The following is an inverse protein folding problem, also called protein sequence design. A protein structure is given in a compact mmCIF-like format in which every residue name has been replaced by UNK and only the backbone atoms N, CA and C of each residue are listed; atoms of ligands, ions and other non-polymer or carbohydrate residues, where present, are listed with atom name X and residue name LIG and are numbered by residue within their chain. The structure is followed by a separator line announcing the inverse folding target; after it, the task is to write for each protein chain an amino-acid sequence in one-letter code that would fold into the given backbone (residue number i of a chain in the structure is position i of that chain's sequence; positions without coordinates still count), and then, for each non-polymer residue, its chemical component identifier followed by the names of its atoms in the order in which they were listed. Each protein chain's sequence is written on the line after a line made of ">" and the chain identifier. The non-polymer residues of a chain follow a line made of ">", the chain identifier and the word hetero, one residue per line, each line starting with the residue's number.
data_IF_917887244160
#
_entry.id   IF_917887244160
#
_cell.length_a   1.000
_cell.length_b   1.000
_cell.length_c   1.000
_cell.angle_alpha   90.00
_cell.angle_beta   90.00
_cell.angle_gamma   90.00
#
_symmetry.space_group_name_H-M   'P 1'
#
loop_
_entity.id
_entity.type
_entity.pdbx_description
1 polymer ?
#
# COMPACT_ATOMS: atom_id res chain seq x y z
N UNK A 1 44.81 -59.53 -23.98
CA UNK A 1 44.86 -58.17 -24.26
C UNK A 1 43.88 -57.42 -24.34
N UNK A 2 43.43 -57.27 -22.81
CA UNK A 2 41.56 -57.01 -22.68
C UNK A 2 41.54 -55.97 -22.77
N UNK A 3 41.07 -54.79 -23.43
CA UNK A 3 40.69 -53.70 -23.38
C UNK A 3 40.51 -53.17 -21.93
N UNK A 4 40.47 -51.88 -20.77
CA UNK A 4 40.31 -51.86 -19.68
C UNK A 4 39.37 -50.15 -19.97
N UNK A 5 38.55 -50.56 -21.08
CA UNK A 5 37.50 -49.72 -21.14
C UNK A 5 36.42 -49.85 -20.96
N UNK A 6 35.82 -51.13 -21.06
CA UNK A 6 34.26 -51.99 -20.76
C UNK A 6 33.75 -50.54 -19.26
N UNK A 7 34.35 -51.06 -18.18
CA UNK A 7 33.30 -49.83 -17.18
C UNK A 7 33.32 -48.62 -17.40
N UNK A 8 33.56 -47.91 -18.62
CA UNK A 8 33.50 -46.35 -18.90
C UNK A 8 32.35 -46.45 -19.36
N UNK A 9 32.18 -47.55 -20.33
CA UNK A 9 31.28 -47.18 -21.41
C UNK A 9 29.64 -47.10 -20.80
N UNK A 10 30.03 -48.35 -20.12
CA UNK A 10 28.87 -48.86 -18.86
C UNK A 10 28.00 -47.83 -18.31
N UNK A 11 28.73 -46.78 -17.79
CA UNK A 11 28.79 -46.13 -16.94
C UNK A 11 28.57 -44.67 -18.08
N UNK A 12 28.69 -44.46 -18.82
CA UNK A 12 28.19 -43.66 -19.83
C UNK A 12 26.57 -43.69 -20.57
N UNK A 13 26.69 -45.29 -20.51
CA UNK A 13 24.95 -45.56 -21.09
C UNK A 13 24.02 -45.32 -19.60
N UNK A 14 24.36 -45.47 -18.73
CA UNK A 14 23.42 -45.27 -17.60
C UNK A 14 23.33 -44.14 -17.26
N UNK A 15 24.11 -42.89 -17.30
CA UNK A 15 23.91 -41.45 -17.36
C UNK A 15 22.76 -40.98 -18.35
N UNK A 16 23.01 -41.50 -19.99
CA UNK A 16 22.24 -41.06 -20.51
C UNK A 16 21.22 -41.59 -20.70
N UNK A 17 20.82 -42.76 -20.02
CA UNK A 17 19.23 -43.24 -19.94
C UNK A 17 18.68 -42.69 -19.12
N UNK A 18 18.92 -42.15 -17.51
CA UNK A 18 18.36 -41.27 -17.18
C UNK A 18 18.20 -39.97 -17.46
N UNK A 19 19.53 -39.46 -18.63
CA UNK A 19 18.90 -37.84 -19.01
C UNK A 19 17.57 -38.24 -19.75
N UNK A 20 17.22 -39.04 -20.77
CA UNK A 20 16.12 -39.51 -21.10
C UNK A 20 14.98 -40.00 -20.41
N UNK A 21 15.48 -40.52 -19.09
CA UNK A 21 13.97 -41.05 -18.36
C UNK A 21 13.98 -39.31 -17.82
N UNK A 22 14.86 -38.45 -17.59
CA UNK A 22 14.24 -37.16 -16.69
C UNK A 22 13.56 -35.90 -18.09
N UNK A 23 14.01 -36.61 -19.53
CA UNK A 23 13.13 -35.75 -20.66
C UNK A 23 12.02 -36.33 -21.12
N UNK A 24 11.12 -37.58 -20.62
CA UNK A 24 10.14 -38.35 -20.47
C UNK A 24 9.18 -38.02 -19.19
N UNK A 25 9.88 -37.26 -18.36
CA UNK A 25 9.16 -37.00 -17.02
C UNK A 25 7.90 -35.72 -18.46
N UNK A 26 6.37 -36.20 -18.24
CA UNK A 26 5.00 -35.48 -18.98
C UNK A 26 5.60 -33.88 -18.26
N UNK A 27 6.03 -32.87 -18.94
CA UNK A 27 5.96 -31.35 -18.95
C UNK A 27 4.32 -31.00 -19.16
N UNK A 28 3.58 -31.55 -18.39
CA UNK A 28 1.91 -31.20 -18.58
C UNK A 28 2.04 -30.43 -16.89
N UNK A 29 1.87 -29.17 -17.44
CA UNK A 29 0.97 -28.09 -17.25
C UNK A 29 1.23 -27.70 -15.49
N UNK A 30 2.26 -28.48 -14.83
CA UNK A 30 2.89 -28.13 -13.38
C UNK A 30 3.66 -26.43 -13.10
N UNK A 31 3.41 -25.94 -14.27
CA UNK A 31 4.23 -24.66 -13.88
C UNK A 31 3.56 -23.53 -13.42
N UNK A 32 1.64 -23.91 -13.36
CA UNK A 32 0.54 -22.89 -12.22
C UNK A 32 0.83 -23.58 -11.12
N UNK A 33 0.45 -25.02 -11.05
CA UNK A 33 1.17 -25.63 -9.67
C UNK A 33 2.18 -25.75 -8.61
N UNK A 34 3.23 -25.52 -9.19
CA UNK A 34 4.90 -25.31 -8.89
C UNK A 34 4.92 -23.88 -8.23
N UNK A 35 4.32 -23.01 -9.06
CA UNK A 35 3.96 -21.82 -8.36
C UNK A 35 3.53 -21.44 -7.59
N UNK A 36 2.52 -22.02 -7.30
CA UNK A 36 1.19 -21.93 -6.47
C UNK A 36 1.60 -23.03 -5.02
N UNK A 37 2.73 -23.62 -5.77
CA UNK A 37 3.11 -24.77 -4.50
C UNK A 37 4.25 -23.67 -3.55
N UNK A 38 5.20 -23.21 -4.60
CA UNK A 38 6.31 -22.78 -3.92
C UNK A 38 5.54 -21.38 -3.20
N UNK A 39 4.79 -20.76 -3.47
CA UNK A 39 4.02 -19.52 -2.94
C UNK A 39 3.56 -19.42 -1.91
N UNK A 40 2.75 -20.81 -1.80
CA UNK A 40 2.11 -21.54 -0.87
C UNK A 40 3.40 -22.26 0.12
N UNK A 41 3.99 -22.27 0.14
CA UNK A 41 5.58 -22.87 0.82
C UNK A 41 5.73 -21.37 1.76
N UNK A 42 6.00 -20.41 0.60
CA UNK A 42 6.36 -19.09 0.98
C UNK A 42 5.71 -18.85 2.17
N UNK A 43 4.14 -18.74 1.66
CA UNK A 43 3.36 -18.05 2.93
C UNK A 43 3.08 -19.24 4.30
N UNK A 44 3.24 -20.12 4.37
CA UNK A 44 3.58 -20.93 5.33
C UNK A 44 4.92 -21.15 5.85
N UNK A 45 5.59 -20.24 5.58
CA UNK A 45 7.24 -20.37 6.30
C UNK A 45 6.64 -19.88 7.63
N UNK A 46 6.95 -20.03 9.09
CA UNK A 46 6.88 -19.66 10.37
C UNK A 46 7.54 -18.37 10.48
N UNK A 47 8.54 -18.07 9.72
CA UNK A 47 9.18 -16.66 9.43
C UNK A 47 8.38 -15.48 9.36
N UNK A 48 7.24 -15.88 8.19
CA UNK A 48 5.82 -14.67 8.00
C UNK A 48 5.01 -14.32 9.30
N UNK A 49 5.07 -15.74 10.02
CA UNK A 49 4.10 -15.50 10.79
C UNK A 49 4.34 -15.13 12.00
N UNK A 50 5.48 -14.81 12.59
CA UNK A 50 6.09 -14.05 13.41
C UNK A 50 6.41 -12.72 13.49
N UNK A 51 6.38 -11.71 12.16
CA UNK A 51 6.31 -10.46 11.61
C UNK A 51 5.27 -10.16 12.45
N UNK A 52 5.59 -8.97 13.25
CA UNK A 52 4.45 -7.86 13.83
C UNK A 52 3.12 -7.91 12.44
N UNK A 53 2.12 -8.38 13.06
CA UNK A 53 0.91 -8.15 12.36
C UNK A 53 0.49 -6.88 12.19
N UNK A 54 0.59 -6.28 10.86
CA UNK A 54 -0.27 -5.08 10.48
C UNK A 54 -1.60 -4.73 11.38
N UNK A 55 -1.80 -3.77 12.47
CA UNK A 55 -3.00 -3.85 12.52
C UNK A 55 -4.05 -3.70 11.53
N UNK A 56 -4.81 -4.55 10.69
CA UNK A 56 -5.43 -4.35 9.84
C UNK A 56 -6.57 -3.58 10.33
N UNK A 57 -6.98 -1.91 9.98
CA UNK A 57 -8.33 -1.17 10.08
C UNK A 57 -9.46 -1.81 9.97
N UNK A 58 -10.12 -1.94 10.89
CA UNK A 58 -11.65 -2.69 10.81
C UNK A 58 -12.47 -2.62 9.36
N UNK A 59 -12.28 -1.67 8.70
CA UNK A 59 -13.44 -1.23 7.12
C UNK A 59 -12.03 -1.06 6.57
N UNK A 60 -12.40 -1.88 5.64
CA UNK A 60 -11.92 -1.87 4.20
C UNK A 60 -12.55 -0.96 2.92
N UNK A 61 -12.35 -0.88 2.33
CA UNK A 61 -12.43 -0.06 0.92
C UNK A 61 -14.33 -0.51 0.65
N UNK A 62 -15.39 0.78 0.83
CA UNK A 62 -16.52 0.78 0.13
C UNK A 62 -16.92 -0.03 1.58
N UNK A 63 -16.81 -0.08 2.93
CA UNK A 63 -17.55 0.04 4.13
C UNK A 63 -17.42 -1.82 4.26
N UNK A 64 -16.97 -2.59 3.76
CA UNK A 64 -16.27 -4.11 4.07
C UNK A 64 -16.08 -4.39 5.46
N UNK A 65 -15.97 -5.53 6.38
CA UNK A 65 -15.43 -5.28 7.33
C UNK A 65 -13.92 -6.46 7.10
N UNK A 66 -12.67 -5.83 7.14
CA UNK A 66 -11.78 -6.75 7.17
C UNK A 66 -11.42 -7.80 8.08
N UNK A 67 -11.30 -8.88 7.54
CA UNK A 67 -11.35 -10.23 8.76
C UNK A 67 -9.63 -10.54 8.62
N UNK A 68 -9.63 -11.16 9.70
CA UNK A 68 -7.92 -11.19 9.82
C UNK A 68 -7.59 -12.50 9.10
N UNK A 69 -6.75 -11.98 8.41
CA UNK A 69 -6.32 -13.24 6.89
C UNK A 69 -6.97 -13.12 5.02
N UNK A 70 -7.68 -12.31 5.46
CA UNK A 70 -8.14 -11.71 4.29
C UNK A 70 -6.90 -10.34 3.91
N UNK A 71 -6.01 -10.75 3.09
CA UNK A 71 -5.02 -10.03 2.68
C UNK A 71 -5.26 -8.59 1.42
N UNK A 72 -6.62 -9.37 0.78
CA UNK A 72 -7.06 -8.18 -0.24
C UNK A 72 -7.81 -7.08 0.50
N UNK A 73 -8.67 -7.28 1.59
CA UNK A 73 -9.66 -6.46 2.49
C UNK A 73 -8.48 -5.52 3.37
N UNK A 74 -7.29 -5.80 3.54
CA UNK A 74 -6.19 -5.25 4.48
C UNK A 74 -5.53 -4.55 3.71
N UNK A 75 -5.24 -4.64 2.42
CA UNK A 75 -4.51 -3.72 1.51
C UNK A 75 -5.09 -2.67 1.11
N UNK A 76 -7.00 -2.58 0.65
CA UNK A 76 -7.39 -2.08 0.64
C UNK A 76 -8.07 -0.73 2.09
N UNK A 77 -8.03 -1.51 3.01
CA UNK A 77 -7.85 -0.53 4.31
C UNK A 77 -6.60 -0.16 4.61
N UNK A 78 -5.46 -0.22 4.21
CA UNK A 78 -4.37 0.45 4.23
C UNK A 78 -4.18 1.99 3.22
N UNK A 79 -4.67 1.62 2.31
CA UNK A 79 -4.86 2.44 1.62
C UNK A 79 -5.63 3.61 1.59
N UNK A 80 -7.21 3.10 2.19
CA UNK A 80 -8.07 4.47 2.79
C UNK A 80 -7.23 5.15 3.78
N UNK A 81 -6.51 4.46 5.04
CA UNK A 81 -5.96 5.32 6.14
C UNK A 81 -4.72 6.11 5.37
N UNK A 82 -3.86 5.31 4.40
CA UNK A 82 -3.16 6.59 4.04
C UNK A 82 -3.68 7.89 3.31
N UNK A 83 -4.41 7.77 2.60
CA UNK A 83 -5.51 8.86 1.82
C UNK A 83 -6.19 9.83 3.18
N UNK A 84 -6.34 8.64 3.96
CA UNK A 84 -7.01 9.76 5.05
C UNK A 84 -6.05 10.67 5.86
N UNK A 85 -4.60 10.26 6.10
CA UNK A 85 -3.55 10.79 6.77
C UNK A 85 -2.95 12.03 5.85
N UNK A 86 -3.10 11.90 3.92
CA UNK A 86 -2.75 13.15 3.51
C UNK A 86 -4.15 14.12 3.67
N UNK A 87 -5.15 13.94 3.48
CA UNK A 87 -6.26 14.73 3.66
C UNK A 87 -6.24 15.76 5.28
N UNK A 88 -5.45 15.17 6.15
CA UNK A 88 -5.41 15.35 7.33
C UNK A 88 -3.92 16.73 7.46
N UNK A 89 -3.20 16.09 6.55
CA UNK A 89 -1.64 17.22 6.18
C UNK A 89 -2.34 17.97 5.18
N UNK A 90 -2.94 17.60 4.50
CA UNK A 90 -3.63 18.70 3.56
C UNK A 90 -4.17 20.13 4.28
N UNK A 91 -5.30 19.36 5.35
CA UNK A 91 -5.85 20.15 6.04
C UNK A 91 -5.15 21.14 6.82
N UNK A 92 -4.34 20.42 7.61
CA UNK A 92 -3.63 21.07 8.18
C UNK A 92 -2.43 22.27 7.37
N UNK A 93 -2.11 21.78 6.23
CA UNK A 93 -1.45 22.99 5.36
C UNK A 93 -2.35 24.27 5.30
N UNK A 94 -3.53 24.14 4.72
CA UNK A 94 -4.50 24.94 4.24
C UNK A 94 -4.14 25.95 5.76
N UNK A 95 -4.75 25.17 6.81
CA UNK A 95 -5.11 26.21 8.28
C UNK A 95 -3.83 27.25 8.67
N UNK A 96 -2.38 26.53 8.25
CA UNK A 96 -1.38 27.23 8.60
C UNK A 96 -1.42 28.32 7.21
N UNK A 97 -1.79 28.09 6.28
CA UNK A 97 -1.84 29.68 5.33
C UNK A 97 -3.29 30.30 5.25
N UNK A 98 -3.89 29.90 6.11
CA UNK A 98 -4.77 30.80 6.67
C UNK A 98 -4.42 31.65 7.67
N UNK A 99 -3.50 31.36 8.98
CA UNK A 99 -3.44 31.89 9.99
C UNK A 99 -2.02 32.97 8.97
N UNK A 100 -1.45 32.37 8.18
CA UNK A 100 -0.21 33.73 7.98
C UNK A 100 -0.81 34.93 7.14
N UNK A 101 -1.78 34.59 6.52
CA UNK A 101 -2.86 35.03 5.62
C UNK A 101 -3.05 36.23 6.73
N UNK A 102 -3.75 35.99 7.50
CA UNK A 102 -4.39 36.39 8.97
C UNK A 102 -3.79 37.73 9.34
N UNK A 103 -2.05 36.83 9.73
CA UNK A 103 -1.32 37.63 10.32
C UNK A 103 -0.88 39.01 9.94
N UNK A 104 -0.77 38.64 8.34
CA UNK A 104 -0.33 39.70 7.48
C UNK A 104 -1.10 40.96 7.46
N UNK A 105 -2.77 40.29 7.19
CA UNK A 105 -3.28 41.53 7.30
C UNK A 105 -3.93 41.63 8.70
N UNK A 106 -3.11 41.62 9.90
CA UNK A 106 -3.46 42.53 11.03
C UNK A 106 -2.80 43.07 11.33
N UNK A 107 -1.57 42.85 10.23
CA UNK A 107 0.02 43.91 10.47
C UNK A 107 -0.48 45.24 9.47
N UNK A 108 -1.24 44.78 8.63
CA UNK A 108 -1.73 45.93 7.39
C UNK A 108 -2.95 46.50 8.58
N UNK A 109 -3.57 46.38 9.01
CA UNK A 109 -4.83 47.10 9.72
C UNK A 109 -3.87 48.31 11.07
N UNK A 110 -2.97 47.19 11.55
CA UNK A 110 -2.11 47.79 12.55
C UNK A 110 -1.39 49.30 12.21
N UNK A 111 -0.75 49.06 10.98
CA UNK A 111 0.08 49.96 10.05
C UNK A 111 -0.84 51.08 9.85
N UNK A 112 -1.70 51.28 10.13
CA UNK A 112 -3.25 52.04 9.41
C UNK A 112 -3.45 51.99 7.89
N UNK A 113 -3.06 50.90 7.11
CA UNK A 113 -3.34 51.02 5.88
C UNK A 113 -4.66 50.00 5.28
N UNK A 114 -5.17 49.33 6.46
CA UNK A 114 -6.27 49.00 6.25
C UNK A 114 -7.61 49.18 6.79
N UNK A 115 -8.75 49.08 6.33
CA UNK A 115 -10.30 49.52 7.35
C UNK A 115 -10.21 48.05 8.13
N UNK A 116 -10.69 48.50 9.42
CA UNK A 116 -11.19 47.38 10.18
C UNK A 116 -12.41 46.18 9.36
N UNK A 117 -13.02 46.85 8.27
CA UNK A 117 -14.27 46.14 7.80
C UNK A 117 -13.94 45.05 6.56
N UNK A 118 -12.35 45.62 6.02
CA UNK A 118 -11.71 44.40 5.62
C UNK A 118 -11.31 43.19 5.84
N UNK A 119 -10.98 43.74 7.31
CA UNK A 119 -9.91 42.62 8.17
C UNK A 119 -11.25 41.56 8.38
N UNK A 120 -12.37 42.02 9.31
CA UNK A 120 -13.46 41.50 9.59
C UNK A 120 -14.13 40.44 8.03
N UNK A 121 -13.71 41.25 6.93
CA UNK A 121 -14.17 40.06 6.04
C UNK A 121 -13.67 39.07 5.71
N UNK A 122 -12.14 39.11 5.42
CA UNK A 122 -10.90 38.54 5.66
C UNK A 122 -11.43 37.33 6.36
N UNK A 123 -11.22 37.88 7.63
CA UNK A 123 -11.27 36.60 8.91
C UNK A 123 -12.96 35.70 8.62
N UNK A 124 -14.02 36.26 8.35
CA UNK A 124 -15.49 35.39 7.96
C UNK A 124 -14.47 34.67 6.51
N UNK A 125 -14.08 35.19 5.59
CA UNK A 125 -13.47 34.17 4.11
C UNK A 125 -12.42 32.98 4.43
N UNK A 126 -11.14 33.32 5.53
CA UNK A 126 -10.24 32.06 6.25
C UNK A 126 -11.20 31.26 6.78
N UNK A 127 -12.25 31.44 7.86
CA UNK A 127 -13.39 30.63 8.65
C UNK A 127 -13.98 29.92 7.46
N UNK A 128 -14.53 30.33 6.96
CA UNK A 128 -15.83 29.70 5.67
C UNK A 128 -14.96 28.80 4.97
N UNK A 129 -13.78 29.13 3.82
CA UNK A 129 -12.55 27.96 3.37
C UNK A 129 -11.91 27.18 4.35
N UNK A 130 -11.64 27.42 5.66
CA UNK A 130 -11.29 26.18 6.39
C UNK A 130 -12.57 25.09 6.75
N UNK A 131 -13.42 25.49 6.91
CA UNK A 131 -14.75 24.79 7.15
C UNK A 131 -14.89 23.76 6.07
N UNK A 132 -15.16 24.36 4.50
CA UNK A 132 -15.35 23.83 3.78
C UNK A 132 -14.09 22.70 3.30
N UNK A 133 -12.73 23.24 3.24
CA UNK A 133 -11.71 21.92 3.30
C UNK A 133 -11.99 20.91 3.84
N UNK A 134 -12.19 21.33 5.16
CA UNK A 134 -12.31 19.88 6.38
C UNK A 134 -13.44 19.21 6.00
N UNK A 135 -14.88 19.73 5.42
CA UNK A 135 -16.24 18.67 5.02
C UNK A 135 -15.61 17.97 3.62
N UNK A 136 -15.05 18.81 2.74
CA UNK A 136 -14.80 18.18 1.77
C UNK A 136 -13.71 17.16 2.03
N UNK A 137 -12.37 17.00 3.00
CA UNK A 137 -11.30 16.19 3.01
C UNK A 137 -12.34 15.25 4.14
N UNK A 138 -13.53 15.11 4.85
CA UNK A 138 -14.24 14.56 5.55
C UNK A 138 -15.04 13.75 4.56
N UNK A 139 -15.72 14.16 3.68
CA UNK A 139 -16.11 13.52 2.54
C UNK A 139 -15.34 12.33 1.75
N UNK A 140 -14.67 12.47 1.07
CA UNK A 140 -13.33 12.18 0.37
C UNK A 140 -13.24 11.01 1.46
N UNK A 141 -13.02 11.12 2.64
CA UNK A 141 -12.54 9.65 3.14
C UNK A 141 -14.03 8.40 3.48
N UNK A 142 -15.18 9.87 4.05
CA UNK A 142 -16.27 8.61 4.00
C UNK A 142 -16.66 7.94 2.68
N UNK A 143 -16.38 8.94 1.48
CA UNK A 143 -17.00 7.83 0.27
C UNK A 143 -16.22 6.65 -0.23
N UNK A 144 -15.15 6.73 0.93
CA UNK A 144 -13.83 5.31 0.47
C UNK A 144 -14.38 4.24 1.19
N UNK A 145 -14.54 4.53 2.57
CA UNK A 145 -14.41 4.08 3.74
C UNK A 145 -15.66 3.08 3.31
#
# INVERSE_FOLDING_TARGET
>A
MQPKFEPLVAVARRARDRLRALKSLPIASTAGTAGAAALATLMSQPALAALPTIATPATGVGGAAVQQGDWIGTIGAIFVAVVAIIVLVLCAWFFLQGIMGLITKWKDYSNGRAQIGDLKEYFVMVILSSVVVVLLGGYAVSTMS
#
